data_IF_263085682844
#
_entry.id   IF_263085682844
#
_cell.length_a   1.000
_cell.length_b   1.000
_cell.length_c   1.000
_cell.angle_alpha   90.00
_cell.angle_beta   90.00
_cell.angle_gamma   90.00
#
_symmetry.space_group_name_H-M   'P 1'
#
loop_
_entity.id
_entity.type
_entity.pdbx_description
1 polymer ?
#
# COMPACT_ATOMS: atom_id res chain seq x y z
N UNK A 1 1.24 -26.02 -9.93
CA UNK A 1 1.82 -25.71 -8.59
C UNK A 1 1.65 -25.77 -7.23
N UNK A 2 2.25 -26.35 -6.78
CA UNK A 2 1.97 -26.71 -5.72
C UNK A 2 1.00 -26.02 -4.54
N UNK A 3 -0.24 -26.79 -4.25
CA UNK A 3 -1.15 -25.81 -3.20
C UNK A 3 -1.05 -25.43 -2.11
N UNK A 4 0.21 -25.62 -1.44
CA UNK A 4 0.99 -25.23 0.02
C UNK A 4 1.60 -24.04 -0.58
N UNK A 5 2.08 -23.85 -1.71
CA UNK A 5 2.94 -22.13 -2.10
C UNK A 5 1.86 -21.10 -1.90
N UNK A 6 0.67 -21.39 -2.44
CA UNK A 6 -0.66 -20.84 -2.77
C UNK A 6 -1.33 -20.04 -1.66
N UNK A 7 -1.54 -21.37 -0.71
CA UNK A 7 -2.03 -20.93 0.54
C UNK A 7 -0.91 -20.03 1.51
N UNK A 8 0.00 -20.29 1.65
CA UNK A 8 1.68 -19.72 2.05
C UNK A 8 1.62 -18.11 1.51
N UNK A 9 1.31 -18.09 0.43
CA UNK A 9 1.67 -16.44 -0.35
C UNK A 9 0.06 -15.54 0.33
N UNK A 10 -1.05 -16.75 0.28
CA UNK A 10 -2.48 -15.84 0.81
C UNK A 10 -1.89 -15.26 2.30
N UNK A 11 -1.75 -16.47 2.95
CA UNK A 11 -0.95 -16.15 4.43
C UNK A 11 -0.17 -14.78 4.56
N UNK A 12 0.85 -15.32 3.82
CA UNK A 12 1.94 -13.96 4.00
C UNK A 12 1.27 -12.61 3.71
N UNK A 13 0.96 -12.59 2.24
CA UNK A 13 -0.08 -11.14 2.19
C UNK A 13 -0.79 -10.60 3.31
N UNK A 14 -1.79 -11.58 3.70
CA UNK A 14 -2.45 -11.58 4.93
C UNK A 14 -1.72 -10.89 6.10
N UNK A 15 -0.50 -11.47 6.53
CA UNK A 15 0.14 -11.48 7.29
C UNK A 15 0.66 -9.75 7.47
N UNK A 16 1.16 -9.19 5.83
CA UNK A 16 1.36 -8.52 5.63
C UNK A 16 0.73 -7.05 5.88
N UNK A 17 -0.76 -7.57 5.77
CA UNK A 17 -1.78 -6.19 6.07
C UNK A 17 -1.85 -6.57 7.13
N UNK A 18 -1.54 -7.36 8.14
CA UNK A 18 -1.98 -6.94 9.87
C UNK A 18 -0.50 -6.57 9.95
N UNK A 19 0.84 -6.42 9.62
CA UNK A 19 1.90 -5.98 9.82
C UNK A 19 1.36 -4.20 9.57
N UNK A 20 0.62 -3.61 8.95
CA UNK A 20 0.64 -2.57 8.32
C UNK A 20 -0.65 -1.65 9.07
N UNK A 21 -1.53 -2.30 9.97
CA UNK A 21 -2.62 -2.21 10.49
C UNK A 21 -1.80 -2.17 11.83
N UNK A 22 -0.94 -3.26 11.79
CA UNK A 22 -0.52 -2.86 13.62
C UNK A 22 0.32 -1.95 13.63
N UNK A 23 1.35 -1.68 12.56
CA UNK A 23 1.72 -0.40 12.48
C UNK A 23 1.68 1.00 12.75
N UNK A 24 0.19 1.26 12.05
CA UNK A 24 -1.02 2.20 12.14
C UNK A 24 -1.48 2.31 13.61
N UNK A 25 -1.96 0.74 14.16
CA UNK A 25 -2.08 0.68 16.09
C UNK A 25 -1.52 1.30 16.69
N UNK A 26 -0.30 1.15 16.75
CA UNK A 26 1.37 1.44 16.97
C UNK A 26 1.33 3.04 17.13
N UNK A 27 1.08 3.51 16.10
CA UNK A 27 1.40 5.08 15.50
C UNK A 27 0.17 5.52 16.33
N UNK A 28 -1.09 5.33 15.70
CA UNK A 28 -2.33 5.84 16.99
C UNK A 28 -2.86 6.03 18.24
N UNK A 29 -2.08 5.13 18.77
CA UNK A 29 -2.42 5.14 20.21
C UNK A 29 -1.16 5.54 20.78
N UNK A 30 -0.48 5.93 20.31
CA UNK A 30 1.16 6.20 20.97
C UNK A 30 2.27 5.45 21.52
N UNK A 31 1.54 4.09 21.08
CA UNK A 31 2.22 2.76 21.89
C UNK A 31 3.99 2.57 21.46
N UNK A 32 4.59 3.75 20.56
CA UNK A 32 5.45 3.19 19.74
C UNK A 32 6.75 3.41 21.02
N UNK A 33 6.95 3.29 22.05
CA UNK A 33 7.77 3.76 23.31
C UNK A 33 6.98 2.61 24.20
N UNK A 34 6.75 2.03 24.36
CA UNK A 34 5.96 1.27 25.03
C UNK A 34 7.30 0.16 25.53
N UNK A 35 7.97 -0.04 24.70
CA UNK A 35 9.48 -0.88 25.08
C UNK A 35 10.54 -0.07 25.39
N UNK A 36 10.53 1.27 25.62
CA UNK A 36 11.34 2.34 25.66
C UNK A 36 12.52 2.36 24.55
N UNK A 37 13.61 2.92 24.54
CA UNK A 37 14.66 2.78 23.29
C UNK A 37 15.40 1.40 23.13
N UNK A 38 14.97 0.15 23.41
CA UNK A 38 15.56 -1.23 23.14
C UNK A 38 15.21 -1.71 21.71
N UNK A 39 15.80 -2.17 21.38
CA UNK A 39 15.53 -3.36 19.91
C UNK A 39 16.71 -4.52 19.81
N UNK A 40 16.70 -5.72 19.61
CA UNK A 40 15.07 -6.02 19.25
C UNK A 40 14.32 -6.72 20.69
N UNK A 41 14.74 -6.33 21.34
CA UNK A 41 14.27 -6.97 22.66
C UNK A 41 13.50 -5.32 23.52
N UNK A 42 12.69 -5.66 24.37
CA UNK A 42 12.09 -4.97 25.17
C UNK A 42 12.33 -4.88 26.52
N UNK A 43 13.05 -3.21 26.72
CA UNK A 43 13.77 -3.26 28.23
C UNK A 43 14.75 -4.25 28.23
N UNK A 44 15.13 -5.11 27.47
CA UNK A 44 16.42 -5.71 27.42
C UNK A 44 15.85 -6.95 27.66
N UNK A 45 14.40 -7.53 27.73
CA UNK A 45 13.93 -8.74 28.10
C UNK A 45 13.03 -9.06 26.60
N UNK A 46 12.98 -10.70 26.57
CA UNK A 46 12.08 -11.05 25.41
C UNK A 46 10.56 -10.93 25.87
N UNK A 47 9.95 -10.92 27.12
CA UNK A 47 8.45 -10.80 27.88
C UNK A 47 9.48 -10.05 28.97
N UNK A 48 8.93 -8.77 29.49
CA UNK A 48 8.95 -7.73 30.62
C UNK A 48 7.82 -8.24 31.47
N UNK A 49 8.44 -8.38 32.67
CA UNK A 49 8.09 -8.39 34.28
C UNK A 49 6.41 -7.57 34.13
N UNK A 50 6.83 -6.38 34.09
CA UNK A 50 5.63 -5.62 33.67
C UNK A 50 4.89 -5.13 33.07
N UNK A 51 3.63 -5.28 32.70
CA UNK A 51 3.40 -5.44 30.86
C UNK A 51 2.07 -4.00 31.37
N UNK A 52 1.74 -3.47 30.47
CA UNK A 52 1.51 -1.91 29.92
C UNK A 52 0.96 -2.14 28.84
N UNK A 53 -0.40 -1.60 28.14
CA UNK A 53 -1.41 -1.87 27.24
C UNK A 53 -0.38 -1.31 26.25
N UNK A 54 0.47 0.38 25.93
CA UNK A 54 1.41 0.64 24.96
C UNK A 54 2.38 -0.65 25.08
N UNK A 55 2.88 -1.19 25.67
CA UNK A 55 4.49 -2.44 25.61
C UNK A 55 3.41 -3.15 24.98
N UNK A 56 2.16 -4.10 25.57
CA UNK A 56 1.59 -4.80 24.61
C UNK A 56 1.50 -4.74 23.54
N UNK A 57 0.74 -3.38 22.97
CA UNK A 57 0.76 -2.85 21.24
C UNK A 57 1.84 -3.40 20.44
N UNK A 58 2.90 -2.59 21.22
CA UNK A 58 4.41 -2.58 20.59
C UNK A 58 5.01 -3.67 20.35
N UNK A 59 5.23 -4.66 21.25
CA UNK A 59 5.71 -5.82 21.42
C UNK A 59 4.98 -6.90 20.70
N UNK A 60 3.82 -6.91 20.42
CA UNK A 60 3.21 -7.71 19.33
C UNK A 60 3.16 -7.12 18.18
N UNK A 61 3.39 -5.72 18.13
CA UNK A 61 3.30 -5.75 16.58
C UNK A 61 5.00 -6.05 16.18
N UNK A 62 6.42 -6.24 17.16
CA UNK A 62 7.36 -6.54 16.76
C UNK A 62 7.31 -7.87 16.70
N UNK A 63 6.64 -8.59 17.31
CA UNK A 63 6.81 -10.08 17.10
C UNK A 63 5.96 -10.68 15.68
N UNK A 64 4.49 -9.78 15.59
CA UNK A 64 3.62 -10.51 14.18
C UNK A 64 5.01 -9.69 13.78
N UNK A 65 5.29 -8.71 12.99
CA UNK A 65 6.60 -8.16 12.25
C UNK A 65 7.84 -9.13 11.61
N UNK A 66 8.25 -9.39 12.80
CA UNK A 66 8.91 -10.69 13.00
C UNK A 66 8.87 -12.26 12.10
N UNK A 67 7.63 -12.67 12.33
CA UNK A 67 7.23 -13.71 12.07
C UNK A 67 7.15 -13.65 10.69
N UNK A 68 5.87 -12.65 10.18
CA UNK A 68 5.51 -12.23 8.87
C UNK A 68 6.77 -12.08 7.89
N UNK A 69 7.55 -10.96 8.70
CA UNK A 69 9.42 -11.15 7.79
C UNK A 69 9.64 -12.28 7.22
N UNK A 70 9.99 -13.22 8.14
CA UNK A 70 10.57 -14.87 7.85
C UNK A 70 9.41 -15.40 7.10
N UNK A 71 8.12 -15.24 7.00
CA UNK A 71 7.06 -15.49 6.10
C UNK A 71 7.59 -14.73 4.83
N UNK A 72 7.45 -13.63 4.35
CA UNK A 72 7.96 -13.23 3.43
C UNK A 72 9.54 -13.59 2.62
N UNK A 73 10.34 -13.99 3.69
CA UNK A 73 11.69 -14.46 3.25
C UNK A 73 11.54 -15.89 2.46
N UNK A 74 10.71 -16.93 3.32
CA UNK A 74 10.79 -18.49 2.74
C UNK A 74 9.73 -17.64 1.53
N UNK A 75 8.62 -16.99 1.46
CA UNK A 75 8.22 -17.34 0.19
C UNK A 75 8.69 -16.41 -0.61
N UNK A 76 10.16 -15.19 -0.46
CA UNK A 76 10.48 -15.08 -1.67
C UNK A 76 11.59 -16.50 -2.37
N UNK A 77 12.18 -17.08 -1.35
CA UNK A 77 13.23 -17.88 -1.91
C UNK A 77 12.29 -19.31 -2.02
N UNK A 78 11.48 -19.04 -1.94
CA UNK A 78 10.26 -20.85 -2.50
C UNK A 78 9.41 -20.02 -3.79
N UNK A 79 9.45 -19.07 -4.16
CA UNK A 79 8.88 -18.58 -5.09
C UNK A 79 10.05 -18.94 -6.63
N UNK A 80 11.01 -18.11 -6.02
CA UNK A 80 12.59 -18.48 -6.58
C UNK A 80 12.49 -19.58 -7.42
N UNK A 81 12.35 -20.68 -6.28
CA UNK A 81 13.00 -21.92 -6.67
C UNK A 81 12.12 -22.22 -7.39
N UNK A 82 10.60 -22.26 -7.64
CA UNK A 82 9.26 -22.97 -7.92
C UNK A 82 9.11 -22.35 -8.98
N UNK A 83 9.21 -21.01 -9.27
CA UNK A 83 8.93 -20.44 -10.50
C UNK A 83 9.95 -19.00 -11.22
N UNK A 84 10.94 -19.49 -10.41
CA UNK A 84 12.24 -18.25 -11.03
C UNK A 84 12.63 -18.00 -12.19
N UNK A 85 12.48 -19.25 -13.46
CA UNK A 85 13.03 -19.06 -14.98
C UNK A 85 11.58 -18.22 -15.16
N UNK A 86 11.08 -17.58 -14.56
CA UNK A 86 9.36 -16.07 -14.96
C UNK A 86 10.68 -14.78 -14.33
N UNK A 87 10.94 -14.24 -14.88
CA UNK A 87 11.41 -12.69 -15.31
C UNK A 87 11.24 -12.42 -13.82
N UNK A 88 9.43 -11.67 -13.92
CA UNK A 88 8.99 -10.98 -12.96
C UNK A 88 9.11 -11.40 -12.03
N UNK A 89 9.38 -12.81 -11.51
CA UNK A 89 8.77 -14.08 -10.15
C UNK A 89 10.32 -13.26 -9.28
N UNK A 90 11.80 -13.61 -10.03
CA UNK A 90 12.94 -13.29 -9.53
C UNK A 90 12.84 -11.61 -9.18
N UNK A 91 12.17 -10.32 -9.78
CA UNK A 91 12.11 -9.25 -9.48
C UNK A 91 11.43 -9.13 -8.49
N UNK A 92 9.89 -9.47 -8.57
CA UNK A 92 9.33 -9.38 -7.28
C UNK A 92 10.19 -9.70 -6.08
N UNK A 93 10.15 -11.27 -5.86
CA UNK A 93 11.03 -11.72 -4.98
C UNK A 93 12.01 -11.23 -4.28
N UNK A 94 12.91 -10.26 -5.34
CA UNK A 94 13.88 -9.20 -5.21
C UNK A 94 13.05 -8.36 -4.17
N UNK A 95 12.69 -7.61 -4.97
CA UNK A 95 12.04 -6.33 -4.35
C UNK A 95 11.37 -6.62 -2.84
N UNK A 96 10.39 -7.88 -2.55
CA UNK A 96 9.73 -8.30 -1.69
C UNK A 96 10.43 -8.03 -0.26
N UNK A 97 12.00 -8.93 -0.59
CA UNK A 97 13.24 -9.15 0.55
C UNK A 97 13.61 -7.46 0.71
N UNK A 98 13.99 -7.16 -0.22
CA UNK A 98 14.97 -5.82 0.14
C UNK A 98 14.02 -4.25 0.53
N UNK A 99 12.55 -4.57 0.47
CA UNK A 99 11.48 -3.69 0.98
C UNK A 99 11.44 -4.06 2.67
N UNK A 100 11.43 -5.65 2.22
CA UNK A 100 11.39 -5.85 4.26
C UNK A 100 12.63 -5.56 4.83
N UNK A 101 13.34 -5.98 4.46
CA UNK A 101 14.91 -5.47 5.14
C UNK A 101 14.92 -3.86 5.26
N UNK A 102 15.01 -2.99 4.56
CA UNK A 102 14.24 -1.48 4.76
C UNK A 102 13.58 -1.12 5.77
N UNK A 103 12.46 -1.64 5.33
CA UNK A 103 10.89 -1.56 6.49
C UNK A 103 11.82 -1.70 7.92
N UNK A 104 12.49 -3.02 8.17
CA UNK A 104 12.74 -3.48 9.29
C UNK A 104 13.50 -2.24 9.88
N UNK A 105 15.01 -1.80 8.82
CA UNK A 105 15.96 -1.29 9.38
C UNK A 105 15.74 0.09 10.18
N UNK A 106 14.19 0.49 9.31
CA UNK A 106 13.63 2.20 9.29
C UNK A 106 13.01 1.84 10.73
N UNK A 107 12.22 1.26 11.15
CA UNK A 107 11.52 0.66 12.02
C UNK A 107 11.98 0.81 13.21
N UNK A 108 13.70 -0.02 12.96
CA UNK A 108 14.46 -0.23 14.41
C UNK A 108 14.95 1.57 14.70
N UNK A 109 15.84 2.18 13.43
CA UNK A 109 16.19 3.24 13.52
C UNK A 109 15.43 4.56 14.48
N UNK A 110 13.42 4.39 13.76
CA UNK A 110 12.56 5.02 14.55
C UNK A 110 12.78 4.73 16.12
N UNK A 111 12.79 3.35 16.66
CA UNK A 111 12.66 3.01 18.24
C UNK A 111 14.11 3.35 19.12
N UNK A 112 15.32 2.94 18.07
CA UNK A 112 16.64 4.00 18.65
C UNK A 112 17.03 5.28 18.85
N UNK A 113 16.85 5.46 17.54
CA UNK A 113 16.91 7.73 17.57
C UNK A 113 16.08 8.47 17.80
N UNK A 114 14.66 7.54 17.90
CA UNK A 114 13.46 8.36 18.25
C UNK A 114 12.45 8.50 17.16
N UNK A 115 11.23 8.65 17.21
CA UNK A 115 10.32 8.98 16.13
C UNK A 115 10.23 10.00 15.79
N UNK A 116 10.58 10.74 14.97
CA UNK A 116 10.36 11.47 13.91
C UNK A 116 9.52 11.24 13.09
N UNK A 117 8.68 12.36 12.94
CA UNK A 117 7.30 12.10 12.11
C UNK A 117 8.00 11.97 10.18
N UNK A 118 9.05 12.79 9.88
CA UNK A 118 10.10 11.96 8.36
C UNK A 118 10.12 10.11 8.86
N UNK A 119 10.77 9.95 9.97
CA UNK A 119 10.77 8.58 9.90
C UNK A 119 9.68 7.83 9.41
N UNK A 120 8.85 8.30 10.62
CA UNK A 120 7.22 7.36 10.48
C UNK A 120 6.43 7.29 9.09
N UNK A 121 6.64 8.38 8.95
CA UNK A 121 6.05 8.81 7.26
C UNK A 121 7.26 8.12 6.28
N UNK A 122 8.42 7.95 6.43
CA UNK A 122 8.88 6.83 5.50
C UNK A 122 8.62 5.73 5.77
N UNK A 123 8.45 5.64 6.87
CA UNK A 123 8.68 3.45 7.36
C UNK A 123 7.07 3.67 7.08
N UNK A 124 6.22 3.63 7.19
CA UNK A 124 5.12 3.57 6.37
C UNK A 124 4.84 3.63 5.16
N UNK A 125 5.58 4.76 4.33
CA UNK A 125 5.70 4.50 2.89
C UNK A 125 6.12 3.16 2.24
N UNK A 126 7.03 3.08 2.64
CA UNK A 126 7.91 1.95 2.15
C UNK A 126 7.43 0.19 2.67
N UNK A 127 6.69 0.66 3.75
CA UNK A 127 6.26 -0.47 4.00
C UNK A 127 5.12 -0.93 3.17
N UNK A 128 3.97 0.17 2.54
CA UNK A 128 2.72 0.07 1.71
C UNK A 128 3.79 -0.95 0.51
N UNK A 129 4.86 -0.19 0.09
CA UNK A 129 5.94 -0.89 -1.56
C UNK A 129 6.05 -2.43 -1.01
N UNK A 130 6.90 -3.21 0.36
CA UNK A 130 6.75 -4.39 0.43
C UNK A 130 5.28 -4.83 0.47
N UNK A 131 4.37 -4.36 0.85
CA UNK A 131 3.07 -4.91 1.11
C UNK A 131 2.89 -5.43 -0.36
N UNK A 132 2.67 -3.85 -1.60
CA UNK A 132 2.45 -4.75 -2.74
C UNK A 132 3.12 -5.73 -3.43
N UNK A 133 4.73 -5.67 -2.91
CA UNK A 133 5.80 -6.50 -3.76
C UNK A 133 5.06 -8.09 -3.58
N UNK A 134 4.36 -8.37 -2.20
CA UNK A 134 4.14 -9.67 -1.71
C UNK A 134 2.75 -9.99 -2.27
N UNK A 135 1.90 -8.78 -2.20
CA UNK A 135 1.01 -9.01 -3.18
C UNK A 135 0.84 -9.36 -4.72
N UNK A 136 1.62 -8.91 -5.19
CA UNK A 136 1.79 -8.85 -6.21
C UNK A 136 2.59 -10.56 -6.72
N UNK A 137 3.68 -10.78 -5.88
CA UNK A 137 4.21 -12.15 -5.93
C UNK A 137 3.03 -13.06 -5.74
N UNK A 138 1.79 -13.00 -4.98
CA UNK A 138 1.11 -14.02 -4.60
C UNK A 138 0.04 -14.06 -5.93
N UNK A 139 -0.65 -12.55 -6.48
CA UNK A 139 -1.47 -12.54 -7.68
C UNK A 139 -0.79 -13.16 -8.35
N UNK A 140 0.80 -13.18 -8.87
CA UNK A 140 1.86 -14.01 -9.72
C UNK A 140 1.34 -15.38 -9.64
N UNK A 141 1.74 -15.82 -8.33
CA UNK A 141 1.67 -17.42 -8.65
C UNK A 141 0.47 -18.19 -8.57
N UNK A 142 -1.03 -16.95 -8.49
CA UNK A 142 -1.81 -17.46 -9.13
C UNK A 142 -1.99 -17.59 -10.46
N UNK A 143 -1.70 -16.54 -10.57
CA UNK A 143 -1.76 -16.28 -12.22
C UNK A 143 -0.88 -17.16 -13.63
N UNK A 144 0.30 -17.89 -12.59
CA UNK A 144 1.52 -19.06 -13.61
C UNK A 144 0.33 -20.17 -13.24
N UNK A 145 -0.42 -20.05 -12.04
CA UNK A 145 -1.83 -21.67 -12.17
C UNK A 145 -2.78 -21.11 -12.97
N UNK A 146 -2.86 -20.66 -13.85
CA UNK A 146 -3.78 -20.15 -14.60
C UNK A 146 -5.21 -20.12 -14.10
N UNK A 147 -5.66 -19.53 -12.91
CA UNK A 147 -6.75 -19.09 -12.40
C UNK A 147 -7.53 -18.00 -13.14
N UNK A 148 -6.59 -16.65 -14.03
CA UNK A 148 -6.94 -15.75 -14.35
C UNK A 148 -5.61 -15.49 -15.64
N UNK A 149 -6.28 -14.94 -16.41
CA UNK A 149 -5.11 -14.65 -18.05
C UNK A 149 -5.35 -13.18 -17.68
N UNK A 150 -4.25 -12.58 -16.97
CA UNK A 150 -3.59 -11.43 -17.08
C UNK A 150 -2.35 -10.98 -18.40
N UNK A 151 -1.99 -12.10 -18.94
CA UNK A 151 -1.10 -11.75 -19.91
C UNK A 151 -2.05 -11.23 -21.53
N UNK A 152 -3.18 -11.53 -21.66
CA UNK A 152 -4.09 -11.27 -22.99
C UNK A 152 -4.09 -9.95 -22.78
N UNK A 153 -3.81 -9.23 -21.07
CA UNK A 153 -4.14 -7.96 -21.26
C UNK A 153 -3.32 -6.98 -22.28
N UNK A 154 -4.04 -6.06 -22.99
CA UNK A 154 -3.60 -5.08 -23.73
C UNK A 154 -3.81 -3.50 -23.60
N UNK A 155 -2.99 -3.02 -22.97
CA UNK A 155 -3.38 -1.40 -22.83
C UNK A 155 -3.32 -0.08 -24.12
N UNK A 156 -4.18 0.35 -24.05
CA UNK A 156 -3.77 1.74 -25.19
C UNK A 156 -2.59 2.80 -24.37
N UNK A 157 -2.22 3.45 -24.48
CA UNK A 157 -1.18 4.95 -24.31
C UNK A 157 -2.08 5.30 -23.02
N UNK A 158 -3.30 5.72 -23.36
CA UNK A 158 -4.01 6.60 -22.14
C UNK A 158 -4.19 6.34 -21.11
N UNK A 159 -4.41 4.84 -20.90
CA UNK A 159 -4.50 4.14 -19.93
C UNK A 159 -3.32 3.99 -19.03
N UNK A 160 -2.25 3.38 -20.33
CA UNK A 160 -1.09 3.35 -19.58
C UNK A 160 -0.89 4.69 -18.62
N UNK A 161 -0.47 5.83 -19.58
CA UNK A 161 -0.55 7.31 -18.44
C UNK A 161 -1.07 7.12 -17.27
N UNK A 162 -2.31 6.99 -17.09
CA UNK A 162 -3.42 7.17 -15.93
C UNK A 162 -3.17 6.03 -14.71
N UNK A 163 -2.42 5.36 -15.22
CA UNK A 163 -2.15 4.24 -14.15
C UNK A 163 -0.65 4.51 -13.60
N UNK A 164 0.17 5.13 -14.79
CA UNK A 164 1.63 5.31 -13.79
C UNK A 164 1.14 6.71 -12.71
N UNK A 165 0.90 7.88 -13.78
CA UNK A 165 -0.08 8.97 -13.19
C UNK A 165 -0.17 8.33 -11.67
N UNK A 166 -1.64 8.04 -11.66
CA UNK A 166 -2.55 8.18 -10.26
C UNK A 166 -1.94 6.80 -9.41
N UNK A 167 -0.87 6.18 -9.52
CA UNK A 167 -0.26 5.28 -8.59
C UNK A 167 0.92 6.19 -8.10
N UNK A 168 1.38 7.16 -8.85
CA UNK A 168 2.28 8.18 -8.17
C UNK A 168 2.08 9.22 -7.39
N UNK A 169 0.68 9.81 -8.02
CA UNK A 169 0.09 10.78 -7.65
C UNK A 169 -1.28 10.26 -5.83
N UNK A 170 -0.92 9.05 -5.89
CA UNK A 170 -1.57 8.18 -4.73
C UNK A 170 -0.53 8.08 -3.81
N UNK A 171 0.45 7.45 -4.06
CA UNK A 171 1.56 7.98 -3.00
C UNK A 171 2.11 9.14 -2.72
N UNK A 172 1.92 10.28 -3.16
CA UNK A 172 2.52 11.94 -2.58
C UNK A 172 0.62 11.70 -1.51
N UNK A 173 0.00 11.40 -2.05
CA UNK A 173 -1.25 11.44 -1.26
C UNK A 173 -1.44 11.04 0.18
N UNK A 174 -0.73 9.93 0.14
CA UNK A 174 -0.39 8.78 1.33
C UNK A 174 0.63 10.00 2.28
N UNK A 175 1.46 10.64 1.47
CA UNK A 175 2.41 10.89 2.47
C UNK A 175 1.84 12.68 2.91
N UNK A 176 1.15 13.38 2.45
CA UNK A 176 0.05 14.45 2.83
C UNK A 176 -0.78 14.45 4.08
N UNK A 177 -1.18 12.86 4.19
CA UNK A 177 -1.70 12.40 5.38
C UNK A 177 -1.23 12.01 6.38
N UNK A 178 0.53 11.37 6.11
CA UNK A 178 1.03 11.57 7.34
C UNK A 178 1.79 12.91 7.58
N UNK A 179 1.64 13.86 6.87
CA UNK A 179 1.60 14.96 7.12
C UNK A 179 0.71 15.49 7.91
N UNK A 180 -0.59 15.35 7.79
CA UNK A 180 -1.61 15.78 9.13
C UNK A 180 -1.47 15.02 10.18
N UNK A 181 -1.07 13.90 9.97
CA UNK A 181 -1.07 12.75 11.65
C UNK A 181 -0.14 13.72 12.20
N UNK A 182 1.07 13.86 11.59
CA UNK A 182 2.31 14.37 12.72
C UNK A 182 2.36 15.84 12.67
N UNK A 183 1.24 16.73 12.34
CA UNK A 183 1.53 17.87 12.42
C UNK A 183 0.16 18.44 13.60
N UNK A 184 -0.08 16.82 13.65
CA UNK A 184 -1.22 17.24 14.71
C UNK A 184 -2.66 17.95 14.56
N UNK A 185 -2.79 17.73 13.00
CA UNK A 185 -3.77 18.78 11.89
C UNK A 185 -5.04 17.94 12.03
N UNK A 186 -5.05 16.63 12.39
CA UNK A 186 -6.44 15.56 12.43
C UNK A 186 -7.66 16.20 12.48
N UNK A 187 -7.57 16.84 13.52
CA UNK A 187 -8.89 17.54 14.02
C UNK A 187 -8.85 19.24 13.71
N UNK A 188 -8.30 19.90 13.00
CA UNK A 188 -7.92 21.20 12.80
C UNK A 188 -9.33 22.02 12.03
N UNK A 189 -9.91 21.26 11.39
CA UNK A 189 -10.99 21.04 10.47
C UNK A 189 -12.11 20.39 11.21
N UNK A 190 -13.16 20.74 12.28
CA UNK A 190 -13.94 20.12 12.81
C UNK A 190 -15.32 19.58 11.76
N UNK A 191 -15.31 20.63 11.18
CA UNK A 191 -16.28 20.10 9.62
C UNK A 191 -15.50 18.86 7.99
N UNK A 192 -16.78 18.52 7.50
CA UNK A 192 -16.51 17.83 6.11
C UNK A 192 -17.09 18.41 5.25
N UNK A 193 -17.31 18.25 4.01
CA UNK A 193 -16.01 18.49 3.54
C UNK A 193 -15.19 19.82 3.60
N UNK A 194 -15.63 20.84 3.82
CA UNK A 194 -14.86 22.07 3.87
C UNK A 194 -14.14 22.07 5.48
N UNK A 195 -13.64 23.36 5.71
CA UNK A 195 -12.94 23.62 6.83
C UNK A 195 -13.95 23.47 8.47
N UNK A 196 -14.73 24.85 8.27
CA UNK A 196 -15.62 25.48 9.07
C UNK A 196 -16.82 25.53 8.19
N UNK A 197 -18.32 25.38 9.21
CA UNK A 197 -19.67 25.60 8.66
C UNK A 197 -19.27 27.32 8.28
N UNK A 198 -19.19 28.04 8.61
CA UNK A 198 -19.20 29.16 8.87
C UNK A 198 -17.98 30.25 7.59
N UNK A 199 -16.82 29.29 7.05
CA UNK A 199 -15.93 29.54 6.09
C UNK A 199 -15.45 28.52 5.58
N UNK A 200 -15.18 28.97 4.19
CA UNK A 200 -14.50 27.82 2.86
C UNK A 200 -13.23 27.66 2.87
N UNK A 201 -12.65 29.01 3.81
CA UNK A 201 -11.23 28.83 3.31
C UNK A 201 -10.29 28.76 4.88
N UNK A 202 -9.29 27.93 4.88
CA UNK A 202 -8.22 27.59 6.08
C UNK A 202 -8.01 28.53 6.51
N UNK A 203 -7.08 29.37 8.03
CA UNK A 203 -6.91 30.59 7.85
C UNK A 203 -5.95 30.22 8.82
N UNK A 204 -5.63 29.15 9.72
CA UNK A 204 -3.91 28.34 10.44
C UNK A 204 -3.85 27.28 9.42
N UNK A 205 -2.14 27.43 9.97
CA UNK A 205 -1.11 26.55 9.01
C UNK A 205 -1.80 25.48 9.41
N UNK A 206 -2.24 24.38 10.50
CA UNK A 206 -3.08 23.02 10.79
C UNK A 206 -3.92 23.09 9.54
N UNK A 207 -5.28 23.46 9.81
CA UNK A 207 -6.50 24.02 8.80
C UNK A 207 -5.69 23.53 7.18
N UNK A 208 -4.85 24.53 6.82
CA UNK A 208 -4.10 24.17 5.39
C UNK A 208 -3.75 22.78 5.31
N UNK A 209 -2.29 22.36 6.04
CA UNK A 209 -2.08 20.69 5.90
C UNK A 209 -3.27 20.11 6.07
N UNK A 210 -4.19 20.50 7.02
CA UNK A 210 -5.49 19.11 6.51
C UNK A 210 -6.70 19.82 5.31
N UNK A 211 -7.08 20.89 4.79
CA UNK A 211 -7.08 20.78 3.69
C UNK A 211 -6.89 20.26 2.51
N UNK A 212 -5.21 20.57 2.59
CA UNK A 212 -4.57 20.17 1.35
C UNK A 212 -4.60 18.53 1.45
N UNK A 213 -4.85 18.08 2.39
CA UNK A 213 -4.50 16.31 2.06
C UNK A 213 -6.03 16.26 1.62
N UNK A 214 -7.36 16.90 1.94
CA UNK A 214 -8.74 16.74 1.50
C UNK A 214 -8.70 17.18 0.48
N UNK A 215 -8.01 18.20 -0.13
CA UNK A 215 -8.39 18.35 -2.00
C UNK A 215 -7.47 17.73 -2.28
N UNK A 216 -6.26 17.03 -2.19
CA UNK A 216 -5.50 15.77 -2.84
C UNK A 216 -6.04 14.91 -2.68
N UNK A 217 -6.84 14.03 -2.08
CA UNK A 217 -7.40 13.15 -1.51
C UNK A 217 -8.73 12.98 -2.96
N UNK A 218 -9.09 14.06 -2.58
CA UNK A 218 -10.53 14.69 -4.00
C UNK A 218 -10.06 14.63 -5.28
N UNK A 219 -8.99 14.69 -5.52
CA UNK A 219 -8.26 14.88 -6.94
C UNK A 219 -7.93 13.21 -6.92
N UNK A 220 -7.56 12.99 -6.19
CA UNK A 220 -7.47 11.27 -6.83
C UNK A 220 -8.74 10.18 -6.74
N UNK A 221 -9.66 10.53 -6.19
CA UNK A 221 -10.69 10.45 -6.28
C UNK A 221 -11.61 10.38 -7.75
N UNK A 222 -11.84 11.89 -8.07
CA UNK A 222 -12.26 12.00 -9.15
C UNK A 222 -11.14 11.21 -10.42
N UNK A 223 -10.01 11.50 -10.50
CA UNK A 223 -8.96 10.52 -11.25
C UNK A 223 -9.28 9.13 -11.34
N UNK A 224 -9.41 8.83 -10.20
CA UNK A 224 -9.90 7.11 -9.97
C UNK A 224 -10.88 6.77 -10.56
N UNK A 225 -11.85 8.01 -10.16
CA UNK A 225 -13.30 7.80 -10.95
C UNK A 225 -13.41 7.66 -12.59
N UNK A 226 -12.86 9.05 -12.95
CA UNK A 226 -12.71 9.16 -14.71
C UNK A 226 -11.87 7.53 -15.24
N UNK A 227 -11.01 7.52 -14.59
CA UNK A 227 -9.74 6.43 -15.59
C UNK A 227 -10.70 4.81 -15.64
N UNK A 228 -12.06 4.48 -14.17
CA UNK A 228 -12.76 3.83 -14.19
C UNK A 228 -13.48 3.78 -15.69
N UNK A 229 -14.70 4.73 -15.28
CA UNK A 229 -15.54 5.22 -16.35
C UNK A 229 -14.58 5.01 -17.88
N UNK A 230 -13.11 5.68 -18.14
CA UNK A 230 -13.12 4.94 -19.40
C UNK A 230 -12.46 3.37 -19.40
N UNK A 231 -11.85 2.90 -18.18
CA UNK A 231 -11.77 1.28 -18.08
C UNK A 231 -13.21 0.83 -18.33
N UNK A 232 -14.29 1.35 -18.17
CA UNK A 232 -15.92 0.54 -18.24
C UNK A 232 -16.18 0.81 -19.43
N UNK A 233 -16.05 1.47 -20.18
CA UNK A 233 -15.81 2.04 -21.70
C UNK A 233 -15.14 1.31 -22.64
N UNK A 234 -13.61 0.95 -22.36
CA UNK A 234 -12.65 0.47 -23.24
C UNK A 234 -12.52 -0.63 -22.92
N UNK A 235 -12.17 -1.22 -21.84
CA UNK A 235 -12.18 -2.79 -21.53
C UNK A 235 -13.58 -3.66 -21.04
N UNK A 236 -14.70 -3.15 -21.53
CA UNK A 236 -15.86 -3.95 -20.78
C UNK A 236 -15.65 -5.75 -20.99
N UNK A 237 -14.78 -6.09 -22.24
CA UNK A 237 -13.98 -7.31 -22.87
C UNK A 237 -13.02 -8.11 -22.11
N UNK A 238 -12.25 -6.82 -20.69
CA UNK A 238 -11.25 -7.85 -20.24
C UNK A 238 -11.57 -7.66 -19.05
N UNK A 239 -12.36 -8.70 -18.48
CA UNK A 239 -12.87 -8.39 -16.93
C UNK A 239 -11.53 -8.05 -15.79
N UNK A 240 -10.24 -8.19 -15.70
CA UNK A 240 -9.40 -7.77 -15.07
C UNK A 240 -9.55 -6.50 -14.94
N UNK A 241 -9.68 -5.58 -15.83
CA UNK A 241 -9.53 -4.36 -16.44
C UNK A 241 -10.22 -3.75 -15.78
N UNK A 242 -11.79 -4.29 -16.35
CA UNK A 242 -12.78 -4.15 -15.81
C UNK A 242 -13.56 -4.24 -14.17
N UNK A 243 -12.99 -5.54 -13.77
CA UNK A 243 -13.80 -5.07 -12.16
C UNK A 243 -12.58 -4.86 -11.29
N UNK A 244 -11.11 -4.60 -11.81
CA UNK A 244 -9.86 -4.33 -11.16
C UNK A 244 -10.44 -2.52 -10.72
N UNK A 245 -10.94 -2.07 -11.69
CA UNK A 245 -10.62 -0.48 -11.95
C UNK A 245 -12.44 -0.11 -10.84
N UNK A 246 -13.38 -0.95 -10.89
CA UNK A 246 -14.34 -1.02 -10.46
C UNK A 246 -13.82 -1.12 -8.79
N UNK A 247 -12.80 -2.11 -8.77
CA UNK A 247 -12.35 -2.19 -6.58
C UNK A 247 -12.18 -1.11 -6.30
N UNK A 248 -10.85 -0.22 -7.21
CA UNK A 248 -10.22 0.99 -7.33
C UNK A 248 -11.08 1.73 -6.94
N UNK A 249 -12.24 2.02 -7.57
CA UNK A 249 -13.15 3.08 -7.16
C UNK A 249 -14.18 2.38 -5.93
N UNK A 250 -14.57 1.57 -5.81
CA UNK A 250 -15.12 1.80 -4.26
C UNK A 250 -14.19 1.34 -3.39
N UNK A 251 -12.38 1.11 -3.43
CA UNK A 251 -11.60 1.38 -2.26
C UNK A 251 -11.70 2.41 -1.67
N UNK A 252 -11.17 3.65 -2.88
CA UNK A 252 -11.11 4.86 -2.78
C UNK A 252 -12.11 6.05 -1.91
N UNK A 253 -13.60 5.38 -2.62
CA UNK A 253 -14.69 5.60 -2.24
C UNK A 253 -14.56 5.29 -0.46
N UNK A 254 -14.35 4.27 -0.30
CA UNK A 254 -14.45 3.50 0.90
C UNK A 254 -13.40 4.37 1.81
N UNK A 255 -12.05 4.97 1.19
CA UNK A 255 -10.64 5.62 1.80
C UNK A 255 -11.38 6.87 2.12
N UNK A 256 -12.43 7.56 1.40
CA UNK A 256 -12.76 9.03 1.55
C UNK A 256 -14.01 9.07 2.28
N UNK A 257 -14.65 8.29 2.49
CA UNK A 257 -15.62 8.14 3.56
C UNK A 257 -14.84 7.87 4.98
N UNK A 258 -14.01 6.60 4.67
CA UNK A 258 -13.34 6.65 6.47
C UNK A 258 -12.65 7.86 6.66
N UNK A 259 -11.86 8.52 5.82
CA UNK A 259 -11.33 9.57 6.33
C UNK A 259 -12.61 11.03 6.74
N UNK A 260 -13.41 11.23 6.17
CA UNK A 260 -14.48 12.26 6.87
C UNK A 260 -14.97 11.36 8.08
N UNK A 261 -15.09 10.20 8.24
CA UNK A 261 -15.70 9.33 9.71
C UNK A 261 -14.55 9.57 10.90
N UNK A 262 -13.18 9.75 10.69
CA UNK A 262 -12.27 9.79 11.67
C UNK A 262 -12.15 11.68 11.88
N UNK A 263 -12.54 12.41 11.38
CA UNK A 263 -13.02 13.76 11.85
C UNK A 263 -14.16 13.71 12.56
N UNK A 264 -15.62 12.87 12.29
CA UNK A 264 -16.37 13.00 12.45
C UNK A 264 -16.79 12.43 13.60
N UNK A 265 -16.16 11.30 14.14
CA UNK A 265 -15.83 10.48 15.51
C UNK A 265 -14.50 10.80 16.17
N UNK A 266 -14.26 12.06 16.20
CA UNK A 266 -12.73 12.87 16.92
C UNK A 266 -11.57 11.47 17.22
N UNK A 267 -11.38 10.85 16.02
CA UNK A 267 -10.18 10.08 16.06
C UNK A 267 -10.34 8.53 16.60
N UNK A 268 -11.97 7.98 16.39
CA UNK A 268 -12.07 6.79 16.55
C UNK A 268 -10.63 5.95 16.23
N UNK A 269 -10.56 4.89 17.14
CA UNK A 269 -9.45 4.14 16.36
C UNK A 269 -10.19 3.25 15.14
N UNK A 270 -10.81 2.44 15.43
CA UNK A 270 -11.23 1.49 14.44
C UNK A 270 -11.56 2.00 13.06
N UNK A 271 -12.29 3.65 13.18
CA UNK A 271 -12.32 4.12 11.98
C UNK A 271 -10.83 4.30 11.29
N UNK A 272 -10.05 5.05 11.97
CA UNK A 272 -8.52 5.53 11.75
C UNK A 272 -7.76 4.36 11.06
N UNK A 273 -8.09 2.95 11.81
CA UNK A 273 -7.60 1.88 11.37
C UNK A 273 -8.27 1.26 10.00
N UNK A 274 -9.66 1.72 9.82
CA UNK A 274 -9.94 1.06 8.64
C UNK A 274 -9.38 2.09 7.15
N UNK A 275 -9.41 3.42 7.83
CA UNK A 275 -8.74 3.97 6.56
C UNK A 275 -7.06 4.06 6.47
N UNK A 276 -6.80 3.26 7.45
CA UNK A 276 -4.95 2.83 6.91
C UNK A 276 -5.32 1.76 5.92
N UNK A 277 -6.57 0.73 6.17
CA UNK A 277 -6.63 -0.72 6.11
C UNK A 277 -6.92 -0.28 4.21
N UNK A 278 -8.24 1.03 4.07
CA UNK A 278 -8.16 1.09 2.80
C UNK A 278 -7.23 1.52 1.92
N UNK A 279 -6.43 2.16 2.04
CA UNK A 279 -5.14 2.94 1.44
C UNK A 279 -4.42 1.60 0.90
N UNK A 280 -4.35 0.89 2.41
CA UNK A 280 -3.01 -0.19 2.11
C UNK A 280 -3.64 -1.33 0.49
N UNK A 281 -4.96 -1.68 1.01
CA UNK A 281 -5.69 -2.78 -0.44
C UNK A 281 -5.49 -1.59 -1.72
N UNK A 282 -6.19 -0.12 -1.78
CA UNK A 282 -6.17 0.27 -2.66
C UNK A 282 -4.79 0.50 -3.49
N UNK A 283 -3.69 0.80 -2.75
CA UNK A 283 -2.52 0.84 -3.35
C UNK A 283 -1.52 -0.50 -3.83
N UNK A 284 -2.17 -1.47 -3.06
CA UNK A 284 -1.76 -2.94 -4.24
C UNK A 284 -2.54 -3.43 -5.00
N UNK A 285 -3.74 -2.51 -5.30
CA UNK A 285 -4.34 -2.55 -6.11
C UNK A 285 -4.11 -1.69 -7.82
N UNK A 286 -3.38 -0.76 -7.43
CA UNK A 286 -2.94 0.16 -8.38
C UNK A 286 -1.78 -0.05 -8.67
N UNK A 287 -0.93 -1.05 -7.38
CA UNK A 287 0.25 -1.61 -7.89
C UNK A 287 0.31 -2.82 -8.92
N UNK A 288 -1.06 -3.76 -8.78
CA UNK A 288 -0.96 -4.36 -9.91
C UNK A 288 -1.30 -3.83 -11.02
N UNK A 289 -2.27 -3.17 -11.51
CA UNK A 289 -2.24 -2.07 -12.73
C UNK A 289 -0.60 -1.42 -13.47
N UNK A 290 0.40 -0.94 -12.40
CA UNK A 290 1.47 -0.73 -13.20
C UNK A 290 2.08 -2.19 -13.28
N UNK A 291 1.98 -3.61 -12.84
CA UNK A 291 2.59 -4.59 -13.35
C UNK A 291 1.96 -5.09 -14.89
N UNK A 292 0.30 -4.85 -15.16
CA UNK A 292 -0.21 -4.71 -16.42
C UNK A 292 0.33 -4.51 -17.05
N UNK A 293 0.64 -2.89 -16.81
CA UNK A 293 1.21 -2.10 -18.29
C UNK A 293 2.55 -2.33 -18.39
N UNK A 294 3.17 -2.74 -17.48
CA UNK A 294 4.65 -3.23 -18.14
C UNK A 294 4.99 -4.10 -18.47
N UNK A 295 4.25 -4.98 -18.81
CA UNK A 295 4.03 -6.45 -19.41
C UNK A 295 3.37 -5.55 -21.35
N UNK A 296 1.99 -5.15 -20.86
CA UNK A 296 1.74 -4.72 -22.15
C UNK A 296 2.32 -3.91 -23.12
N UNK A 297 3.15 -3.26 -21.96
CA UNK A 297 4.46 -2.36 -23.06
C UNK A 297 5.56 -2.79 -23.56
N UNK A 298 5.91 -4.28 -23.23
CA UNK A 298 6.66 -5.43 -23.61
C UNK A 298 6.05 -6.01 -25.00
N UNK A 299 5.49 -6.41 -24.73
CA UNK A 299 4.58 -7.29 -25.88
C UNK A 299 4.49 -6.04 -27.10
N UNK A 300 4.22 -5.21 -26.81
CA UNK A 300 4.62 -4.05 -28.38
C UNK A 300 5.82 -4.01 -29.24
N UNK A 301 6.68 -3.79 -27.79
CA UNK A 301 8.09 -3.69 -28.22
C UNK A 301 8.41 -4.84 -29.33
N UNK A 302 8.27 -6.13 -28.83
CA UNK A 302 8.91 -7.92 -29.13
C UNK A 302 7.84 -7.57 -30.63
N UNK A 303 6.79 -6.70 -30.91
CA UNK A 303 5.52 -6.97 -31.99
C UNK A 303 6.50 -6.30 -33.04
N UNK A 304 7.09 -5.22 -32.92
CA UNK A 304 7.52 -4.56 -33.46
C UNK A 304 9.17 -4.68 -34.29
N UNK A 305 9.51 -5.33 -33.54
CA UNK A 305 10.59 -6.36 -33.68
C UNK A 305 10.81 -7.37 -34.83
N UNK A 306 9.77 -8.17 -34.28
CA UNK A 306 9.31 -9.03 -35.41
C UNK A 306 8.64 -8.81 -36.62
N UNK A 307 8.61 -7.79 -36.98
CA UNK A 307 8.04 -7.56 -38.75
C UNK A 307 9.35 -7.09 -38.99
N UNK A 308 10.29 -8.23 -39.94
CA UNK A 308 10.83 -7.67 -40.72
C UNK A 308 10.55 -6.73 -42.02
N UNK A 309 11.72 -5.56 -41.87
CA UNK A 309 11.66 -4.50 -43.12
C UNK A 309 12.04 -4.97 -44.52
N UNK A 310 11.16 -6.35 -45.05
CA UNK A 310 11.22 -6.89 -46.13
C UNK A 310 10.06 -7.09 -46.77
N UNK A 311 9.11 -5.72 -46.96
CA UNK A 311 8.34 -6.04 -48.21
C UNK A 311 8.10 -4.72 -48.99
N UNK A 312 9.05 -3.86 -49.00
CA UNK A 312 9.09 -2.70 -49.85
C UNK A 312 9.82 -3.12 -50.88
N UNK A 313 9.90 -3.77 -51.90
CA UNK A 313 10.46 -4.05 -53.21
C UNK A 313 9.45 -4.18 -54.66
#
# INVERSE_FOLDING_TARGET
>A
LQRLLKWFAVATTIGMLFVLIGGALVTKTGSGMGCGRSWPLCHGQLIPSHITTELLIELSHRVVSGVVGLMVLILSIWSWKAIGHIRETKFLSIVSFVFLVLQGLIGAAAVVWGQSDVVLALHFGISLISFAAVFLLTLFIFEVDKKFDAASVVLDRTMTFHIYGIIVYCYIVVYTGALVRHKQASLACPSWPFCAQTRLFPTQLHEWVQMGHRFAAGLLFLWILWATIYAMKRYKHQPIMYWGWLIALILVSCQVATGALVVFTGLNLYVALAHAFFISCLFGVLSYFVLLATRSKKEKEVGHQAVPSAVLK
#
